data_IF_370048279145
#
_entry.id   IF_370048279145
#
_cell.length_a   1.000
_cell.length_b   1.000
_cell.length_c   1.000
_cell.angle_alpha   90.00
_cell.angle_beta   90.00
_cell.angle_gamma   90.00
#
_symmetry.space_group_name_H-M   'P 1'
#
loop_
_entity.id
_entity.type
_entity.pdbx_description
1 polymer ?
#
# COMPACT_ATOMS: atom_id res chain seq x y z
N UNK A 1 -10.79 22.45 19.39
CA UNK A 1 -9.85 21.52 20.45
C UNK A 1 -8.33 21.45 20.23
N UNK A 2 -8.27 21.75 21.02
CA UNK A 2 -6.57 21.83 20.81
C UNK A 2 -5.71 20.28 20.90
N UNK A 3 -5.43 19.42 19.68
CA UNK A 3 -4.71 18.41 19.38
C UNK A 3 -3.35 18.27 20.22
N UNK A 4 -3.95 17.61 21.65
CA UNK A 4 -2.35 17.73 22.94
C UNK A 4 -1.42 16.81 22.33
N UNK A 5 -0.32 17.28 21.78
CA UNK A 5 0.90 17.21 21.12
C UNK A 5 0.93 16.04 22.40
N UNK A 6 1.02 14.49 22.63
CA UNK A 6 1.51 13.98 23.35
C UNK A 6 3.38 14.30 23.10
N UNK A 7 3.55 14.69 24.45
CA UNK A 7 5.14 14.58 24.21
C UNK A 7 5.31 13.00 24.71
N UNK A 8 7.23 12.68 24.01
CA UNK A 8 7.19 11.04 23.82
C UNK A 8 7.49 11.29 25.78
N UNK A 9 7.72 9.69 26.37
CA UNK A 9 7.82 9.09 27.80
C UNK A 9 8.92 9.92 28.03
N UNK A 10 8.42 10.57 29.60
CA UNK A 10 9.82 11.23 30.15
C UNK A 10 9.81 12.86 29.90
N UNK A 11 9.03 13.22 28.82
CA UNK A 11 9.03 14.23 28.38
C UNK A 11 8.40 15.30 28.71
N UNK A 12 7.90 16.36 29.70
CA UNK A 12 7.30 17.04 30.01
C UNK A 12 6.77 18.49 29.76
N UNK A 13 5.48 19.12 29.31
CA UNK A 13 5.89 20.24 29.77
C UNK A 13 4.66 21.00 30.57
N UNK A 14 5.08 21.97 30.77
CA UNK A 14 4.54 23.01 32.44
C UNK A 14 4.49 24.13 31.45
N UNK A 15 3.00 25.06 31.43
CA UNK A 15 2.65 26.02 31.43
C UNK A 15 2.51 27.24 32.59
N UNK A 16 3.88 28.19 32.88
CA UNK A 16 4.18 28.88 34.11
C UNK A 16 2.97 29.82 33.68
N UNK A 17 2.46 30.78 34.74
CA UNK A 17 1.80 31.94 35.04
C UNK A 17 1.58 32.72 34.34
N UNK A 18 3.23 33.08 33.61
CA UNK A 18 3.16 34.31 32.48
C UNK A 18 2.76 33.59 31.37
N UNK A 19 2.15 32.29 30.98
CA UNK A 19 1.68 31.79 29.93
C UNK A 19 2.46 30.75 29.20
N UNK A 20 3.50 30.99 29.28
CA UNK A 20 4.95 30.31 28.36
C UNK A 20 4.96 29.10 28.96
N UNK A 21 5.11 27.75 27.91
CA UNK A 21 5.24 26.90 28.48
C UNK A 21 6.63 26.37 28.53
N UNK A 22 6.86 25.49 29.31
CA UNK A 22 8.30 24.80 29.90
C UNK A 22 8.71 23.52 29.22
N UNK A 23 9.83 23.24 28.90
CA UNK A 23 10.03 21.54 28.64
C UNK A 23 10.84 21.04 29.96
N UNK A 24 10.60 19.76 30.30
CA UNK A 24 11.47 19.40 31.31
C UNK A 24 11.81 17.80 30.76
N UNK A 25 12.76 17.21 31.26
CA UNK A 25 12.85 15.56 31.32
C UNK A 25 13.16 15.49 32.15
N UNK A 26 12.00 14.14 32.70
CA UNK A 26 11.83 13.18 33.85
C UNK A 26 12.97 12.05 33.20
N UNK A 27 14.14 11.74 34.23
CA UNK A 27 15.11 10.89 33.79
C UNK A 27 14.79 9.06 34.38
N UNK A 28 14.53 9.15 35.54
CA UNK A 28 13.77 8.25 36.63
C UNK A 28 13.17 8.51 37.78
N UNK A 29 12.43 7.83 38.81
CA UNK A 29 11.59 7.79 39.69
C UNK A 29 12.29 8.23 40.65
N UNK A 30 12.10 9.61 41.35
CA UNK A 30 13.09 10.23 42.56
C UNK A 30 13.73 10.92 41.74
N UNK A 31 14.44 11.22 40.90
CA UNK A 31 15.26 12.22 40.68
C UNK A 31 14.86 13.33 40.15
N UNK A 32 15.37 14.71 40.43
CA UNK A 32 14.57 15.68 40.01
C UNK A 32 14.53 16.13 38.27
N UNK A 33 13.52 16.94 38.08
CA UNK A 33 13.22 17.00 36.24
C UNK A 33 14.30 17.69 36.11
N UNK A 34 14.79 17.57 35.10
CA UNK A 34 15.95 18.49 34.38
C UNK A 34 15.40 19.22 33.04
N UNK A 35 15.14 20.85 33.81
CA UNK A 35 14.69 21.99 32.59
C UNK A 35 15.48 22.29 31.40
N UNK A 36 14.91 22.00 30.11
CA UNK A 36 15.11 21.78 28.70
C UNK A 36 14.89 23.80 28.07
N UNK A 37 14.18 24.48 28.53
CA UNK A 37 13.45 25.27 28.02
C UNK A 37 12.09 25.52 27.34
N UNK A 38 12.00 26.63 27.22
CA UNK A 38 11.18 27.21 26.51
C UNK A 38 10.38 26.21 24.78
N UNK A 39 11.74 26.06 24.08
CA UNK A 39 11.70 25.41 22.81
C UNK A 39 11.53 23.87 22.63
N UNK A 40 10.59 23.84 22.11
CA UNK A 40 9.81 22.46 21.81
C UNK A 40 10.97 21.80 21.08
N UNK A 41 11.21 22.20 19.67
CA UNK A 41 12.24 21.56 19.15
C UNK A 41 13.65 21.12 19.79
N UNK A 42 13.99 22.19 20.37
CA UNK A 42 15.07 22.00 21.27
C UNK A 42 14.89 21.14 22.20
N UNK A 43 13.79 21.15 22.77
CA UNK A 43 13.75 19.79 24.15
C UNK A 43 13.68 18.35 23.40
N UNK A 44 12.75 18.42 22.44
CA UNK A 44 12.98 16.77 21.12
C UNK A 44 13.83 16.25 21.05
N UNK A 45 15.13 17.24 20.73
CA UNK A 45 16.34 17.06 20.53
C UNK A 45 17.38 16.59 21.55
N UNK A 46 17.56 17.24 22.59
CA UNK A 46 17.71 16.85 24.09
C UNK A 46 17.06 15.37 24.44
N UNK A 47 15.48 15.31 24.24
CA UNK A 47 15.21 13.93 24.73
C UNK A 47 15.48 12.94 23.87
N UNK A 48 15.64 13.49 22.63
CA UNK A 48 16.43 11.80 21.51
C UNK A 48 17.45 11.27 22.23
N UNK A 49 18.68 12.69 22.21
CA UNK A 49 20.08 12.14 22.38
C UNK A 49 19.93 11.59 23.98
N UNK A 50 19.18 11.88 24.79
CA UNK A 50 19.61 11.42 26.01
C UNK A 50 18.83 9.93 26.07
N UNK A 51 17.68 9.81 24.90
CA UNK A 51 17.18 8.45 24.83
C UNK A 51 18.28 7.30 24.03
N UNK A 52 18.74 7.91 23.40
CA UNK A 52 19.66 7.29 22.36
C UNK A 52 21.02 6.81 22.87
N UNK A 53 21.64 7.77 23.79
CA UNK A 53 22.45 7.55 24.79
C UNK A 53 22.23 6.71 25.80
N UNK A 54 21.20 6.92 26.25
CA UNK A 54 21.07 5.39 27.24
C UNK A 54 20.71 3.79 26.93
N UNK A 55 19.97 4.01 25.54
CA UNK A 55 19.95 3.05 24.84
C UNK A 55 21.43 2.24 24.92
N UNK A 56 22.77 3.02 23.80
CA UNK A 56 23.57 2.42 23.46
C UNK A 56 24.31 2.63 24.62
N UNK A 57 24.44 3.63 26.17
CA UNK A 57 25.34 2.53 27.20
C UNK A 57 25.08 1.50 28.07
N UNK A 58 23.93 0.53 26.92
CA UNK A 58 23.76 -0.83 27.52
C UNK A 58 24.04 -1.56 26.27
N UNK A 59 24.37 -0.98 25.04
CA UNK A 59 23.90 -1.97 24.46
C UNK A 59 25.14 -1.28 22.86
N UNK A 60 26.11 -2.30 21.96
CA UNK A 60 27.04 -1.75 21.19
C UNK A 60 25.85 -1.82 19.87
N UNK A 61 26.08 -1.40 18.80
CA UNK A 61 25.31 -1.47 17.56
C UNK A 61 26.11 -1.96 16.22
N UNK A 62 26.11 -2.89 17.36
CA UNK A 62 26.82 -4.30 16.28
C UNK A 62 25.66 -4.99 15.10
N UNK A 63 24.25 -5.03 15.07
CA UNK A 63 23.52 -5.61 14.45
C UNK A 63 22.25 -4.56 14.12
N UNK A 64 21.83 -5.07 12.62
CA UNK A 64 20.80 -4.20 12.12
C UNK A 64 19.64 -4.64 13.19
N UNK A 65 19.15 -5.31 14.32
CA UNK A 65 18.58 -5.62 14.89
C UNK A 65 18.56 -4.71 16.14
N UNK A 66 19.25 -4.40 16.88
CA UNK A 66 19.76 -3.27 17.98
C UNK A 66 19.48 -2.43 16.99
N UNK A 67 19.75 -1.67 15.81
CA UNK A 67 19.88 -0.30 15.28
C UNK A 67 18.76 -0.25 14.59
N UNK A 68 17.70 -0.95 14.29
CA UNK A 68 15.96 -0.89 14.18
C UNK A 68 15.38 -0.21 16.02
N UNK A 69 16.16 -1.00 16.62
CA UNK A 69 15.24 -1.07 18.19
C UNK A 69 16.05 0.56 18.75
N UNK A 70 17.02 0.76 18.19
CA UNK A 70 17.52 2.09 18.86
C UNK A 70 16.96 3.39 18.37
N UNK A 71 16.86 2.78 16.91
CA UNK A 71 15.54 4.26 16.27
C UNK A 71 14.49 4.08 16.47
N UNK A 72 13.60 2.83 17.10
CA UNK A 72 12.21 2.96 17.62
C UNK A 72 12.51 3.55 18.98
N UNK A 73 13.34 3.43 19.77
CA UNK A 73 13.11 4.28 21.12
C UNK A 73 13.39 5.83 21.19
N UNK A 74 14.36 6.13 19.92
CA UNK A 74 15.18 7.24 20.16
C UNK A 74 14.25 8.30 19.07
N UNK A 75 13.93 7.49 17.88
CA UNK A 75 13.63 8.50 16.68
C UNK A 75 11.71 8.16 16.14
N UNK A 76 11.11 7.24 17.16
CA UNK A 76 10.01 7.26 16.59
C UNK A 76 9.20 8.04 17.39
N UNK A 77 9.27 8.01 19.21
CA UNK A 77 8.47 8.65 19.65
C UNK A 77 8.17 10.26 19.70
N UNK A 78 9.33 10.78 18.73
CA UNK A 78 9.31 12.20 18.39
C UNK A 78 8.28 12.37 17.28
N UNK A 79 8.23 11.31 16.41
CA UNK A 79 6.88 11.61 15.38
C UNK A 79 5.87 12.06 15.92
N UNK A 80 4.64 12.16 14.76
CA UNK A 80 3.14 12.58 14.59
C UNK A 80 2.98 11.30 15.24
N UNK A 81 1.92 11.58 16.32
CA UNK A 81 0.95 11.10 17.04
C UNK A 81 0.35 9.74 16.24
N UNK A 82 -0.08 10.54 15.48
CA UNK A 82 -0.77 9.26 14.03
C UNK A 82 -0.20 8.15 13.47
N UNK A 83 1.72 8.68 13.30
CA UNK A 83 2.19 8.10 12.53
C UNK A 83 3.03 7.19 13.22
N UNK A 84 3.43 7.28 14.66
CA UNK A 84 3.78 6.33 15.81
C UNK A 84 3.52 4.47 15.82
N UNK A 85 2.06 4.45 15.76
CA UNK A 85 2.13 3.36 15.89
C UNK A 85 1.97 2.30 14.43
N UNK A 86 1.97 3.03 13.38
CA UNK A 86 2.42 2.62 11.98
C UNK A 86 3.52 2.11 11.60
N UNK A 87 4.80 3.48 12.07
CA UNK A 87 6.32 3.13 12.07
C UNK A 87 6.74 2.03 13.11
N UNK A 88 5.92 1.96 14.00
CA UNK A 88 6.53 0.85 15.08
C UNK A 88 6.36 -0.57 14.14
N UNK A 89 4.94 -0.63 13.94
CA UNK A 89 4.78 -1.76 13.14
C UNK A 89 5.25 -1.94 12.05
N UNK A 90 5.68 -1.43 10.80
CA UNK A 90 6.84 -1.29 9.74
C UNK A 90 8.12 -2.15 10.52
N UNK A 91 8.91 -0.88 11.71
CA UNK A 91 9.95 -1.48 11.89
C UNK A 91 10.02 -2.79 12.46
N UNK A 92 8.69 -2.94 13.31
CA UNK A 92 8.63 -4.48 14.06
C UNK A 92 9.18 -5.23 12.87
N UNK A 93 8.14 -5.42 11.53
CA UNK A 93 8.09 -6.34 10.70
C UNK A 93 9.63 -6.38 9.91
N UNK A 94 10.25 -4.93 9.87
CA UNK A 94 11.94 -5.40 9.40
C UNK A 94 12.73 -5.60 10.30
N UNK A 95 12.08 -5.87 11.69
CA UNK A 95 13.27 -6.37 12.42
C UNK A 95 12.75 -8.06 12.56
N UNK A 96 11.68 -8.76 12.23
CA UNK A 96 11.09 -9.85 12.27
C UNK A 96 12.22 -10.97 10.99
N UNK A 97 11.90 -10.17 10.24
CA UNK A 97 12.38 -10.36 8.28
C UNK A 97 14.33 -10.78 8.96
N UNK A 98 14.87 -9.38 9.68
CA UNK A 98 16.13 -9.89 9.77
C UNK A 98 16.55 -10.80 10.76
N UNK A 99 15.18 -11.15 11.30
CA UNK A 99 15.86 -11.96 12.54
C UNK A 99 15.85 -13.86 11.84
N UNK A 100 14.31 -14.07 11.09
CA UNK A 100 14.33 -15.08 10.17
C UNK A 100 15.44 -15.28 9.44
N UNK A 101 15.75 -14.38 9.10
CA UNK A 101 17.22 -14.46 7.66
C UNK A 101 18.64 -14.66 8.50
N UNK A 102 18.65 -14.83 9.91
CA UNK A 102 20.14 -15.00 10.56
C UNK A 102 20.45 -13.16 10.05
N UNK A 103 20.55 -12.42 9.72
CA UNK A 103 21.21 -11.44 9.83
C UNK A 103 21.69 -10.80 10.81
N UNK A 104 23.04 -10.79 11.43
CA UNK A 104 23.17 -10.63 12.41
C UNK A 104 24.24 -9.25 12.74
N UNK A 105 24.81 -8.88 11.64
CA UNK A 105 25.91 -8.43 11.31
C UNK A 105 25.83 -6.86 10.66
N UNK A 106 26.16 -5.30 10.88
CA UNK A 106 26.23 -4.52 10.16
C UNK A 106 27.01 -4.96 8.94
N UNK A 107 28.30 -5.74 9.21
CA UNK A 107 29.27 -5.59 7.68
C UNK A 107 28.54 -7.21 7.09
N UNK A 108 27.25 -7.97 7.73
CA UNK A 108 27.11 -9.39 6.72
C UNK A 108 26.76 -9.26 5.82
N UNK A 109 26.67 -9.86 4.97
CA UNK A 109 26.03 -9.69 3.78
C UNK A 109 24.23 -9.97 3.78
N UNK A 110 23.95 -8.42 3.34
CA UNK A 110 22.27 -8.31 3.65
C UNK A 110 21.51 -9.25 2.51
N UNK A 111 20.35 -9.56 3.07
CA UNK A 111 19.33 -10.10 1.85
C UNK A 111 18.78 -9.29 0.99
N UNK A 112 18.69 -9.62 0.12
CA UNK A 112 18.19 -8.26 -1.17
C UNK A 112 16.33 -7.55 -0.46
N UNK A 113 16.37 -6.47 -1.17
CA UNK A 113 14.72 -5.75 -0.87
C UNK A 113 14.27 -6.78 -1.90
N UNK A 114 14.26 -7.66 -2.58
CA UNK A 114 13.57 -8.80 -3.22
C UNK A 114 12.88 -9.58 -3.05
N UNK A 115 14.42 -10.22 -1.82
CA UNK A 115 13.73 -11.10 -0.30
C UNK A 115 13.15 -10.63 0.51
N UNK A 116 13.15 -9.54 0.99
CA UNK A 116 11.92 -8.63 1.74
C UNK A 116 10.38 -8.87 0.70
N UNK A 117 10.67 -8.64 -0.35
CA UNK A 117 9.34 -8.47 -1.11
C UNK A 117 8.78 -10.00 -0.84
N UNK A 118 9.48 -10.82 -1.16
CA UNK A 118 9.02 -12.14 -1.27
C UNK A 118 8.64 -12.52 -0.16
N UNK A 119 9.22 -12.03 1.08
CA UNK A 119 9.19 -12.48 2.49
C UNK A 119 7.54 -11.89 2.84
N UNK A 120 7.15 -10.97 2.54
CA UNK A 120 6.18 -9.82 2.75
C UNK A 120 4.67 -10.83 1.97
N UNK A 121 5.32 -11.01 0.64
CA UNK A 121 4.02 -11.52 -0.28
C UNK A 121 3.44 -10.65 -0.69
N UNK A 122 2.72 -10.98 -2.11
CA UNK A 122 2.10 -10.10 -2.88
C UNK A 122 0.83 -9.40 -2.32
N UNK A 123 -0.06 -9.72 -0.53
CA UNK A 123 -0.80 -9.21 -0.39
C UNK A 123 -0.59 -7.94 0.71
N UNK A 124 0.84 -7.97 0.89
CA UNK A 124 1.86 -6.71 1.65
C UNK A 124 2.69 -5.98 0.64
N UNK A 125 3.09 -5.88 -1.08
CA UNK A 125 3.59 -4.87 -1.53
C UNK A 125 3.76 -4.05 -1.33
N UNK A 126 2.33 -3.10 -1.17
CA UNK A 126 2.87 -1.59 -0.77
C UNK A 126 3.14 -1.39 0.34
N UNK A 127 3.03 -2.40 1.48
CA UNK A 127 3.48 -2.43 2.46
C UNK A 127 4.53 -2.18 2.64
N UNK A 128 5.30 -3.20 2.08
CA UNK A 128 6.73 -3.99 1.73
C UNK A 128 7.15 -2.78 1.21
N UNK A 129 7.18 -2.05 0.79
CA UNK A 129 7.68 -0.60 0.02
C UNK A 129 8.01 0.35 1.06
N UNK A 130 6.78 0.60 1.64
CA UNK A 130 7.19 1.64 2.99
C UNK A 130 7.98 1.01 4.05
N UNK A 131 7.67 -0.38 4.31
CA UNK A 131 8.92 -0.99 5.04
C UNK A 131 10.42 -1.26 4.63
N UNK A 132 10.59 -1.05 3.16
CA UNK A 132 11.81 -0.63 2.86
C UNK A 132 12.65 0.75 2.74
N UNK A 133 11.37 1.58 2.75
CA UNK A 133 11.67 3.21 2.82
C UNK A 133 12.22 3.52 4.32
N UNK A 134 11.34 2.91 4.99
CA UNK A 134 11.64 3.44 6.37
C UNK A 134 13.45 2.99 7.29
N UNK A 135 13.30 1.60 6.27
CA UNK A 135 14.77 0.88 6.99
C UNK A 135 16.09 2.39 5.86
N UNK A 136 15.96 2.56 4.62
CA UNK A 136 16.89 3.31 4.19
C UNK A 136 16.66 4.75 5.00
N UNK A 137 15.77 5.14 5.51
CA UNK A 137 15.80 6.48 6.66
C UNK A 137 16.31 6.20 7.62
N UNK A 138 16.10 4.67 8.36
CA UNK A 138 17.06 4.19 9.42
C UNK A 138 18.16 3.98 9.35
N UNK A 139 18.73 4.01 8.43
CA UNK A 139 20.30 3.69 7.69
C UNK A 139 20.54 4.33 7.60
N UNK A 140 20.07 5.90 6.91
CA UNK A 140 20.79 7.06 7.02
C UNK A 140 20.80 8.01 8.25
N UNK A 141 19.66 8.09 8.86
CA UNK A 141 19.55 8.11 10.29
C UNK A 141 21.41 7.80 11.34
N UNK A 142 21.39 6.09 10.74
CA UNK A 142 22.76 5.75 11.49
C UNK A 142 23.89 6.38 11.30
N UNK A 143 23.94 6.35 10.00
CA UNK A 143 24.72 7.30 9.43
C UNK A 143 25.16 8.69 9.88
N UNK A 144 24.59 9.54 9.66
CA UNK A 144 23.86 10.88 10.16
C UNK A 144 24.99 10.83 12.00
N UNK A 145 24.63 10.23 12.49
CA UNK A 145 24.85 9.87 14.17
C UNK A 145 26.01 9.47 14.49
N UNK A 146 27.02 8.89 13.09
CA UNK A 146 27.61 8.01 13.26
C UNK A 146 27.98 6.19 14.16
N UNK A 147 26.97 6.14 13.86
CA UNK A 147 26.38 5.08 15.03
C UNK A 147 26.99 3.69 14.26
N UNK A 148 27.43 3.70 13.02
CA UNK A 148 28.26 2.22 12.29
C UNK A 148 29.77 2.97 12.13
N UNK A 149 30.57 2.12 12.45
CA UNK A 149 32.18 2.55 12.07
C UNK A 149 32.35 2.55 10.55
N UNK A 150 31.69 1.95 9.44
CA UNK A 150 31.35 2.21 7.78
C UNK A 150 30.68 3.36 7.30
N UNK A 151 31.16 4.23 6.50
CA UNK A 151 30.25 4.62 5.73
C UNK A 151 29.68 3.75 4.48
N UNK A 152 29.31 2.56 4.64
CA UNK A 152 28.72 1.94 4.21
C UNK A 152 27.46 2.46 3.28
N UNK A 153 27.37 1.73 2.05
CA UNK A 153 25.73 3.08 1.54
C UNK A 153 25.06 1.57 2.18
N UNK A 154 23.57 2.16 1.67
CA UNK A 154 22.34 1.18 2.17
C UNK A 154 22.15 0.08 1.27
N UNK A 155 21.88 -0.84 1.94
CA UNK A 155 21.80 -1.93 1.24
C UNK A 155 21.12 -1.91 0.19
N UNK A 156 19.54 -1.40 0.88
CA UNK A 156 18.63 -1.05 -0.14
C UNK A 156 18.61 0.47 -0.39
N UNK A 157 18.18 0.22 -2.13
CA UNK A 157 17.91 1.80 -2.82
C UNK A 157 16.37 2.12 -3.00
N UNK A 158 16.21 3.29 -2.95
CA UNK A 158 14.53 3.82 -3.07
C UNK A 158 14.39 3.49 -4.64
N UNK A 159 15.08 3.25 -5.53
CA UNK A 159 15.01 3.08 -7.24
C UNK A 159 14.43 1.73 -7.31
N UNK A 160 14.95 0.70 -6.93
CA UNK A 160 14.43 -0.61 -6.93
C UNK A 160 12.62 -0.89 -6.14
N UNK A 161 12.29 0.22 -4.89
CA UNK A 161 11.18 -0.18 -4.34
C UNK A 161 10.51 0.83 -4.82
N UNK A 162 10.48 1.69 -6.11
CA UNK A 162 9.79 2.63 -6.75
C UNK A 162 9.24 1.90 -8.25
N UNK A 163 9.98 0.69 -8.67
CA UNK A 163 10.13 0.23 -9.95
C UNK A 163 9.03 -1.34 -9.50
N UNK A 164 9.54 -1.56 -8.34
CA UNK A 164 9.04 -2.80 -7.83
C UNK A 164 6.96 -2.53 -7.81
N UNK A 165 7.08 -1.59 -6.83
CA UNK A 165 5.89 -1.04 -6.28
C UNK A 165 4.85 -0.65 -7.71
N UNK A 166 5.73 0.30 -8.53
CA UNK A 166 4.86 0.51 -9.67
C UNK A 166 4.30 -0.47 -10.35
N UNK A 167 5.02 -1.87 -10.64
CA UNK A 167 5.42 -3.11 -11.54
C UNK A 167 3.99 -3.72 -10.83
N UNK A 168 4.01 -3.68 -9.10
CA UNK A 168 2.41 -4.11 -8.55
C UNK A 168 1.35 -3.66 -8.77
N UNK A 169 1.38 -2.46 -8.88
CA UNK A 169 0.68 -1.42 -8.82
C UNK A 169 -0.14 -1.56 -10.18
N UNK A 170 0.32 -1.53 -11.59
CA UNK A 170 0.67 -1.44 -12.61
C UNK A 170 -0.60 -3.15 -13.28
N UNK A 171 0.35 -3.99 -12.31
CA UNK A 171 -0.14 -5.50 -12.69
C UNK A 171 -1.65 -5.40 -12.44
N UNK A 172 -1.91 -5.31 -11.20
CA UNK A 172 -3.26 -4.78 -9.97
C UNK A 172 -3.98 -4.35 -10.87
N UNK A 173 -3.39 -3.04 -11.39
CA UNK A 173 -4.81 -2.25 -12.48
C UNK A 173 -4.88 -2.85 -13.82
N UNK A 174 -4.23 -3.28 -14.19
CA UNK A 174 -3.98 -4.41 -15.65
C UNK A 174 -5.12 -5.45 -15.46
N UNK A 175 -5.29 -5.75 -13.98
CA UNK A 175 -6.12 -7.14 -14.25
C UNK A 175 -7.98 -6.26 -13.65
N UNK A 176 -7.70 -5.07 -13.16
CA UNK A 176 -8.41 -4.44 -12.52
C UNK A 176 -9.09 -3.90 -14.30
N UNK A 177 -8.47 -2.95 -14.65
CA UNK A 177 -9.01 -2.45 -16.44
C UNK A 177 -10.16 -3.84 -16.94
N UNK A 178 -9.44 -4.93 -17.23
CA UNK A 178 -9.72 -6.19 -17.66
C UNK A 178 -10.65 -6.53 -17.45
N UNK A 179 -11.31 -6.74 -15.84
CA UNK A 179 -12.69 -7.19 -15.55
C UNK A 179 -13.71 -6.22 -15.77
N UNK A 180 -13.31 -4.78 -15.65
CA UNK A 180 -14.04 -3.86 -15.90
C UNK A 180 -14.66 -3.93 -17.10
N UNK A 181 -13.39 -4.38 -17.99
CA UNK A 181 -13.90 -3.82 -19.85
C UNK A 181 -14.41 -5.44 -20.05
N UNK A 182 -14.19 -6.38 -19.19
CA UNK A 182 -15.29 -8.00 -19.20
C UNK A 182 -16.46 -7.43 -18.92
N UNK A 183 -16.85 -6.70 -18.24
CA UNK A 183 -17.97 -6.38 -17.21
C UNK A 183 -18.90 -5.50 -18.22
N UNK A 184 -18.09 -4.10 -19.24
CA UNK A 184 -18.53 -3.61 -19.80
C UNK A 184 -19.34 -4.31 -21.35
N UNK A 185 -18.36 -5.28 -21.54
CA UNK A 185 -18.40 -6.14 -23.27
C UNK A 185 -19.89 -7.02 -22.99
N UNK A 186 -20.21 -7.02 -21.46
CA UNK A 186 -21.30 -8.26 -21.35
C UNK A 186 -22.55 -7.48 -21.78
N UNK A 187 -23.39 -7.93 -22.76
CA UNK A 187 -24.62 -7.02 -23.18
C UNK A 187 -25.97 -7.18 -22.14
N UNK A 188 -26.02 -6.26 -21.87
CA UNK A 188 -27.15 -6.22 -20.89
C UNK A 188 -28.43 -7.29 -21.57
N UNK A 189 -28.38 -8.15 -21.37
CA UNK A 189 -29.84 -9.49 -21.20
C UNK A 189 -30.98 -8.54 -20.31
N UNK A 190 -31.66 -8.10 -21.14
CA UNK A 190 -32.60 -7.49 -20.55
C UNK A 190 -33.29 -8.24 -20.34
N UNK A 191 -33.79 -8.54 -18.79
CA UNK A 191 -34.80 -9.54 -18.79
C UNK A 191 -36.22 -9.88 -19.59
N UNK A 192 -36.37 -10.86 -20.66
CA UNK A 192 -37.49 -10.75 -21.53
C UNK A 192 -38.77 -11.06 -20.30
N UNK A 193 -39.39 -10.03 -20.51
CA UNK A 193 -40.59 -10.04 -19.82
C UNK A 193 -41.43 -11.26 -20.51
N UNK A 194 -41.15 -11.87 -20.72
CA UNK A 194 -42.43 -13.48 -21.22
C UNK A 194 -42.34 -14.49 -20.24
N UNK A 195 -42.43 -14.39 -18.98
CA UNK A 195 -42.70 -15.01 -17.92
C UNK A 195 -43.82 -14.68 -16.68
N UNK A 196 -45.03 -14.97 -17.66
CA UNK A 196 -46.43 -14.78 -17.32
C UNK A 196 -47.92 -15.32 -17.98
N UNK A 197 -47.84 -15.92 -17.70
CA UNK A 197 -49.21 -16.70 -17.72
C UNK A 197 -49.71 -17.63 -18.91
N UNK A 198 -49.82 -19.07 -18.70
CA UNK A 198 -50.43 -20.16 -19.46
C UNK A 198 -50.68 -20.36 -20.74
N UNK A 199 -50.90 -21.44 -21.42
CA UNK A 199 -51.62 -22.31 -22.29
C UNK A 199 -53.11 -21.86 -23.62
N UNK A 200 -52.35 -22.19 -24.69
CA UNK A 200 -53.53 -23.13 -24.59
C UNK A 200 -52.78 -23.29 -26.31
N UNK A 201 -53.18 -24.22 -27.01
CA UNK A 201 -53.22 -25.13 -28.28
C UNK A 201 -53.71 -23.95 -29.83
N UNK A 202 -52.68 -24.32 -30.49
CA UNK A 202 -53.37 -24.05 -31.84
C UNK A 202 -51.92 -24.59 -32.79
N UNK A 203 -52.74 -25.48 -33.60
CA UNK A 203 -52.09 -25.92 -35.34
C UNK A 203 -51.99 -25.35 -36.03
N UNK A 204 -50.87 -25.59 -36.92
CA UNK A 204 -51.19 -25.22 -38.28
C UNK A 204 -50.12 -24.41 -38.99
N UNK A 205 -48.93 -24.60 -39.69
CA UNK A 205 -48.69 -24.94 -40.84
C UNK A 205 -47.74 -23.53 -41.73
N UNK A 206 -47.28 -23.90 -42.52
CA UNK A 206 -46.60 -23.53 -43.62
C UNK A 206 -45.73 -22.00 -43.57
N UNK A 207 -44.63 -22.75 -44.73
CA UNK A 207 -44.08 -21.80 -45.86
C UNK A 207 -42.58 -21.46 -45.11
N UNK A 208 -41.71 -22.06 -46.17
CA UNK A 208 -40.45 -21.51 -46.93
C UNK A 208 -40.52 -20.13 -47.43
N UNK A 209 -39.87 -18.73 -46.99
CA UNK A 209 -39.17 -18.19 -47.90
C UNK A 209 -37.80 -18.06 -47.51
N UNK A 210 -37.24 -18.39 -48.90
CA UNK A 210 -35.60 -17.96 -49.33
C UNK A 210 -35.04 -16.48 -49.42
N UNK A 211 -34.51 -15.72 -48.94
CA UNK A 211 -34.47 -14.73 -49.39
C UNK A 211 -32.66 -13.97 -48.80
N UNK A 212 -31.91 -13.87 -49.95
CA UNK A 212 -31.32 -12.69 -50.36
C UNK A 212 -30.08 -12.40 -48.89
N UNK A 213 -28.93 -12.98 -49.80
CA UNK A 213 -27.53 -12.80 -49.17
C UNK A 213 -27.23 -11.37 -49.41
N UNK A 214 -26.87 -9.93 -48.89
CA UNK A 214 -26.40 -8.60 -49.52
C UNK A 214 -24.97 -8.61 -49.17
N UNK A 215 -24.27 -8.60 -50.49
CA UNK A 215 -22.87 -8.24 -50.94
C UNK A 215 -22.19 -7.61 -49.94
N UNK A 216 -20.94 -8.30 -49.75
CA UNK A 216 -19.61 -7.58 -49.83
C UNK A 216 -18.77 -6.34 -50.22
N UNK A 217 -19.18 -5.59 -49.76
CA UNK A 217 -18.71 -4.36 -50.10
C UNK A 217 -17.57 -3.89 -49.14
N UNK A 218 -16.16 -3.92 -49.60
CA UNK A 218 -14.77 -3.70 -49.52
C UNK A 218 -15.14 -2.53 -49.24
N UNK A 219 -15.32 -1.81 -48.53
CA UNK A 219 -14.79 0.00 -48.09
C UNK A 219 -13.70 -0.23 -47.24
N UNK A 220 -12.19 0.02 -47.50
CA UNK A 220 -11.02 0.24 -47.28
C UNK A 220 -11.15 1.73 -45.88
N UNK A 221 -11.16 0.93 -45.03
CA UNK A 221 -11.64 1.81 -43.68
C UNK A 221 -10.16 2.12 -43.52
N UNK A 222 -9.73 3.31 -43.68
CA UNK A 222 -8.80 4.40 -43.03
C UNK A 222 -8.73 4.33 -41.60
N UNK A 223 -7.77 4.10 -40.88
CA UNK A 223 -7.90 3.90 -39.35
C UNK A 223 -8.61 4.08 -38.19
N UNK A 224 -9.65 4.11 -37.72
CA UNK A 224 -10.49 4.42 -36.38
C UNK A 224 -9.94 5.37 -35.38
N UNK A 225 -8.93 5.99 -35.55
CA UNK A 225 -7.64 6.12 -34.23
C UNK A 225 -8.33 7.34 -33.75
N UNK A 226 -9.50 8.43 -33.82
CA UNK A 226 -9.76 9.42 -33.19
C UNK A 226 -11.19 9.21 -32.44
N UNK A 227 -11.90 8.11 -32.79
CA UNK A 227 -12.42 7.96 -32.27
C UNK A 227 -12.71 6.87 -30.83
N UNK A 228 -11.22 6.35 -31.19
CA UNK A 228 -10.58 5.21 -29.71
C UNK A 228 -10.10 6.61 -28.95
N UNK A 229 -9.95 7.74 -29.12
CA UNK A 229 -9.37 8.23 -27.83
C UNK A 229 -9.81 8.23 -27.55
N UNK A 230 -11.32 9.54 -27.78
CA UNK A 230 -12.65 9.03 -26.09
C UNK A 230 -12.68 8.69 -25.85
N UNK A 231 -12.96 7.56 -26.39
CA UNK A 231 -13.60 6.17 -25.63
C UNK A 231 -12.74 5.36 -24.42
N UNK A 232 -11.25 5.97 -24.93
CA UNK A 232 -10.27 5.47 -23.84
C UNK A 232 -10.51 6.33 -22.77
N UNK A 233 -10.52 7.78 -23.08
CA UNK A 233 -10.32 8.45 -22.16
C UNK A 233 -11.54 8.24 -20.99
N UNK A 234 -13.05 7.96 -21.55
CA UNK A 234 -13.95 7.83 -21.15
C UNK A 234 -14.00 6.62 -19.72
N UNK A 235 -13.30 5.64 -20.81
CA UNK A 235 -13.22 3.99 -20.00
C UNK A 235 -12.06 4.81 -18.55
N UNK A 236 -10.82 5.26 -18.95
CA UNK A 236 -10.29 5.55 -17.52
C UNK A 236 -10.91 6.18 -16.38
N UNK A 237 -11.86 7.40 -17.08
CA UNK A 237 -12.64 8.04 -16.09
C UNK A 237 -14.05 7.13 -15.46
N UNK A 238 -14.23 6.41 -15.77
CA UNK A 238 -15.20 5.33 -15.49
C UNK A 238 -14.20 4.37 -14.45
N UNK A 239 -13.60 3.89 -15.11
CA UNK A 239 -12.51 2.65 -14.04
C UNK A 239 -12.18 4.11 -12.67
N UNK A 240 -11.22 5.06 -13.23
CA UNK A 240 -10.86 5.73 -11.71
C UNK A 240 -12.20 5.97 -10.36
N UNK A 241 -13.38 6.46 -11.28
CA UNK A 241 -14.45 6.61 -10.65
C UNK A 241 -15.10 5.24 -9.58
N UNK A 242 -15.18 4.32 -10.56
CA UNK A 242 -15.30 2.87 -9.87
C UNK A 242 -14.39 2.37 -8.67
N UNK A 243 -13.04 2.65 -9.04
CA UNK A 243 -11.64 2.47 -7.85
C UNK A 243 -12.33 3.15 -6.60
N UNK A 244 -12.52 4.39 -7.15
CA UNK A 244 -12.73 5.46 -5.90
C UNK A 244 -13.35 5.08 -5.10
N UNK A 245 -14.99 4.60 -5.46
CA UNK A 245 -15.81 4.11 -5.04
C UNK A 245 -16.09 2.62 -4.31
N UNK A 246 -15.10 1.75 -4.94
CA UNK A 246 -14.72 0.53 -3.94
C UNK A 246 -13.48 0.56 -3.11
N UNK A 247 -13.41 2.03 -2.68
CA UNK A 247 -12.29 2.28 -1.55
C UNK A 247 -10.89 2.08 -2.22
N UNK A 248 -10.41 2.13 -3.48
CA UNK A 248 -9.41 2.23 -3.82
C UNK A 248 -8.66 3.34 -4.69
N UNK A 249 -8.29 4.50 -3.43
CA UNK A 249 -8.34 5.83 -3.83
C UNK A 249 -6.52 5.39 -4.71
N UNK A 250 -5.88 5.31 -3.79
CA UNK A 250 -4.41 4.43 -4.90
C UNK A 250 -4.61 4.04 -5.81
N UNK A 251 -5.51 2.76 -6.48
CA UNK A 251 -5.63 2.43 -8.26
C UNK A 251 -6.65 3.45 -8.72
N UNK A 252 -7.54 4.42 -8.08
CA UNK A 252 -8.29 5.30 -9.28
C UNK A 252 -7.26 6.75 -9.07
N UNK A 253 -6.39 7.01 -8.44
CA UNK A 253 -4.80 8.02 -8.54
C UNK A 253 -4.24 7.74 -10.11
N UNK A 254 -3.91 6.23 -9.92
CA UNK A 254 -2.85 5.68 -11.01
C UNK A 254 -3.43 5.94 -12.17
N UNK A 255 -4.73 5.16 -11.88
CA UNK A 255 -5.19 5.41 -13.96
C UNK A 255 -5.44 6.63 -13.96
N UNK A 256 -6.24 7.85 -13.02
CA UNK A 256 -6.09 9.26 -13.94
C UNK A 256 -4.36 9.58 -14.46
N UNK A 257 -3.49 8.98 -13.76
CA UNK A 257 -2.01 9.41 -14.13
C UNK A 257 -1.27 8.31 -15.63
N UNK A 258 -2.01 7.55 -15.52
CA UNK A 258 -1.84 7.03 -17.02
C UNK A 258 -1.94 7.75 -18.39
N UNK A 259 -0.97 7.80 -18.68
CA UNK A 259 -1.07 7.73 -20.30
C UNK A 259 -1.44 6.83 -21.35
N UNK A 260 -2.04 7.18 -22.40
CA UNK A 260 -2.64 6.33 -23.44
C UNK A 260 -1.78 4.99 -23.66
N UNK A 261 -0.52 5.94 -23.92
CA UNK A 261 0.51 4.82 -24.54
C UNK A 261 0.98 3.62 -23.59
N UNK A 262 0.39 4.06 -22.09
CA UNK A 262 1.06 3.00 -21.07
C UNK A 262 -0.07 2.39 -20.58
N UNK A 263 -1.51 2.91 -21.06
CA UNK A 263 -2.90 2.09 -21.05
C UNK A 263 -2.74 0.76 -21.73
N UNK A 264 -2.38 1.46 -23.07
CA UNK A 264 -1.83 -0.08 -23.83
C UNK A 264 -0.45 -1.33 -23.25
N UNK A 265 0.15 -0.25 -22.89
CA UNK A 265 1.20 -1.13 -22.30
C UNK A 265 0.73 -2.25 -21.01
N UNK A 266 -0.05 -1.61 -19.93
CA UNK A 266 0.30 -2.18 -18.65
C UNK A 266 -1.17 -2.96 -19.09
N UNK A 267 -2.01 -3.11 -20.52
CA UNK A 267 -3.26 -4.33 -20.73
C UNK A 267 -2.12 -5.38 -21.27
N UNK A 268 -1.32 -5.01 -21.91
CA UNK A 268 -0.04 -5.75 -22.99
C UNK A 268 0.78 -6.41 -21.87
N UNK A 269 0.76 -5.94 -20.79
CA UNK A 269 1.72 -6.47 -19.74
C UNK A 269 1.74 -7.75 -19.34
N UNK A 270 0.50 -8.25 -19.53
CA UNK A 270 -0.04 -9.58 -19.18
C UNK A 270 0.41 -10.63 -19.80
N UNK A 271 1.30 -11.39 -19.89
CA UNK A 271 1.24 -12.44 -20.65
C UNK A 271 -0.29 -13.07 -21.14
N UNK A 272 -1.01 -13.29 -22.19
CA UNK A 272 -1.85 -14.27 -22.33
C UNK A 272 -1.62 -16.00 -21.75
N UNK A 273 -2.98 -15.51 -20.46
CA UNK A 273 -2.82 -17.06 -19.46
C UNK A 273 -4.26 -16.23 -18.92
N UNK A 274 -4.98 -17.29 -18.90
CA UNK A 274 -5.68 -18.95 -19.27
C UNK A 274 -5.28 -19.70 -17.82
N UNK A 275 -3.89 -19.04 -17.21
CA UNK A 275 -3.97 -20.06 -16.45
C UNK A 275 -4.58 -18.72 -14.94
N UNK A 276 -5.34 -19.36 -14.52
CA UNK A 276 -6.08 -18.94 -13.49
C UNK A 276 -4.91 -18.63 -12.34
N UNK A 277 -4.65 -18.00 -11.54
CA UNK A 277 -4.21 -17.42 -10.70
C UNK A 277 -5.75 -17.76 -9.51
N UNK A 278 -5.33 -18.76 -9.23
CA UNK A 278 -6.48 -19.20 -8.34
C UNK A 278 -5.98 -18.89 -6.60
N UNK A 279 -6.55 -17.52 -6.53
CA UNK A 279 -6.47 -16.63 -5.44
C UNK A 279 -7.67 -18.03 -4.91
N UNK A 280 -7.27 -19.07 -4.03
CA UNK A 280 -8.02 -19.66 -3.40
C UNK A 280 -9.55 -18.52 -2.42
N UNK A 281 -9.47 -17.15 -2.62
CA UNK A 281 -9.88 -16.42 -2.11
C UNK A 281 -10.91 -16.04 -3.42
N UNK A 282 -12.04 -16.04 -3.53
CA UNK A 282 -13.20 -15.43 -3.98
C UNK A 282 -12.91 -13.97 -3.87
N UNK A 283 -12.51 -12.98 -4.62
CA UNK A 283 -12.26 -11.80 -4.13
C UNK A 283 -13.31 -11.19 -4.57
N UNK A 284 -14.48 -11.33 -4.06
CA UNK A 284 -16.07 -10.79 -4.94
C UNK A 284 -15.10 -9.05 -4.88
N UNK A 285 -15.28 -8.82 -6.33
CA UNK A 285 -14.84 -7.25 -6.61
C UNK A 285 -16.04 -6.38 -6.62
N UNK A 286 -15.76 -4.89 -5.93
CA UNK A 286 -16.86 -4.44 -5.37
C UNK A 286 -16.93 -4.17 -3.64
N UNK A 287 -16.64 -5.16 -3.31
CA UNK A 287 -16.89 -5.11 -1.62
C UNK A 287 -15.80 -4.18 -1.11
N UNK A 288 -15.75 -3.21 -0.18
CA UNK A 288 -15.41 -2.19 0.93
C UNK A 288 -14.18 -3.08 1.30
N UNK A 289 -12.85 -2.81 2.06
CA UNK A 289 -12.51 -3.79 2.72
C UNK A 289 -12.76 -3.79 3.85
N UNK A 290 -14.11 -2.66 4.28
CA UNK A 290 -15.05 -3.22 5.70
C UNK A 290 -15.84 -4.79 5.59
N UNK A 291 -16.82 -4.56 4.02
CA UNK A 291 -16.96 -6.25 3.46
C UNK A 291 -16.11 -7.32 3.41
N UNK A 292 -14.97 -6.85 2.79
CA UNK A 292 -13.85 -8.02 2.84
C UNK A 292 -14.04 -8.44 4.15
N UNK A 293 -13.42 -7.68 5.14
CA UNK A 293 -12.91 -7.82 6.41
C UNK A 293 -14.30 -8.62 7.31
N UNK A 294 -15.88 -8.53 7.11
CA UNK A 294 -16.37 -8.99 7.46
C UNK A 294 -17.07 -10.79 6.36
N UNK A 295 -16.76 -10.70 5.76
CA UNK A 295 -16.89 -11.90 5.04
C UNK A 295 -15.53 -13.14 5.67
N UNK A 296 -14.21 -12.24 5.74
CA UNK A 296 -13.34 -13.11 6.55
C UNK A 296 -13.60 -13.24 7.60
N UNK A 297 -14.42 -12.52 8.71
CA UNK A 297 -14.75 -12.94 10.40
C UNK A 297 -15.76 -14.08 10.18
N UNK A 298 -16.48 -14.00 9.11
CA UNK A 298 -17.87 -14.90 9.16
C UNK A 298 -17.38 -15.87 8.66
N UNK A 299 -16.04 -15.97 7.75
CA UNK A 299 -15.44 -17.47 7.25
C UNK A 299 -14.53 -18.21 8.39
N UNK A 300 -14.14 -16.85 9.51
CA UNK A 300 -13.20 -17.42 10.67
C UNK A 300 -13.93 -18.14 11.62
N UNK A 301 -15.17 -17.60 11.74
CA UNK A 301 -16.46 -18.08 12.67
C UNK A 301 -16.98 -19.61 12.40
N UNK A 302 -16.95 -19.26 10.97
CA UNK A 302 -17.77 -20.89 10.32
C UNK A 302 -16.70 -21.85 10.23
N UNK A 303 -15.41 -21.81 10.25
CA UNK A 303 -14.07 -22.47 10.73
C UNK A 303 -13.94 -22.67 12.20
N UNK A 304 -14.55 -22.33 12.83
CA UNK A 304 -14.18 -22.66 14.32
C UNK A 304 -15.50 -23.24 14.95
N UNK A 305 -16.59 -23.61 13.99
CA UNK A 305 -17.84 -24.33 14.51
C UNK A 305 -17.51 -26.24 13.87
#
# INVERSE_FOLDING_TARGET
MTNRKRLPPGLRSRTQASGKTYHYLKTASGVKETPLGPDLGTALQYWRDHALDRYLGERNVSSVLVLIEAFITAEIPIRMMSEVPFLQRQARALAAFFLDMGTTGLTAPFPSAEAYFAYRGPRYAIRAGAEIRLFIHIWGWAQRLSLMKARAPCPWSSGLVWDWVRQHVLCELADALRQFASAASLPAQAPSPQDGIAASNYLASEKLEESSIPDSRSGSHAPRTIADQHEIDAFLARAARQFAADGRPDLAREVRRLSRAEVRKVIDLMPGSAGTLQTGAELILGTSRAARLEVMRLATKAKRR
#
